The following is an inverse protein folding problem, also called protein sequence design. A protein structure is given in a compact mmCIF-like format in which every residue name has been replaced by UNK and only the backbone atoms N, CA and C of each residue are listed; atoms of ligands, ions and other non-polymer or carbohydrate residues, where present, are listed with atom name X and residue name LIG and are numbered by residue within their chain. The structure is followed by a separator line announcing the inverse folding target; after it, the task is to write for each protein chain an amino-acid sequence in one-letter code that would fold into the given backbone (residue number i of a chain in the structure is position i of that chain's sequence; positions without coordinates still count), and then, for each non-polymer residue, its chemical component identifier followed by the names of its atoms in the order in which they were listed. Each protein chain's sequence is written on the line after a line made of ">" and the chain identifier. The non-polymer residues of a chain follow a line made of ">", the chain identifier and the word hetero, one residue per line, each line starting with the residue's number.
data_IF_959194935077
#
_entry.id   IF_959194935077
#
_cell.length_a   1.000
_cell.length_b   1.000
_cell.length_c   1.000
_cell.angle_alpha   90.00
_cell.angle_beta   90.00
_cell.angle_gamma   90.00
#
_symmetry.space_group_name_H-M   'P 1'
#
loop_
_entity.id
_entity.type
_entity.pdbx_description
1 polymer ?
#
# COMPACT_ATOMS: atom_id res chain seq x y z
N UNK A 1 -5.07 16.23 10.52
CA UNK A 1 -4.30 15.08 10.27
C UNK A 1 -3.32 14.75 11.01
N UNK A 2 -2.48 13.84 11.54
CA UNK A 2 -1.72 14.02 12.45
C UNK A 2 -0.37 13.88 11.52
N UNK A 3 0.97 14.19 11.34
CA UNK A 3 1.72 14.02 10.67
C UNK A 3 2.40 12.27 10.50
N UNK A 4 2.17 11.35 11.24
CA UNK A 4 1.81 9.86 10.71
C UNK A 4 0.92 9.59 9.69
N UNK A 5 -0.21 9.97 10.33
CA UNK A 5 -1.80 9.96 9.52
C UNK A 5 -1.18 10.27 7.64
N UNK A 6 -0.49 11.70 7.70
CA UNK A 6 -0.29 12.17 6.45
C UNK A 6 0.77 11.46 5.67
N UNK A 7 1.98 10.96 6.64
CA UNK A 7 3.15 10.05 6.17
C UNK A 7 2.02 8.00 5.60
N UNK A 8 0.83 8.03 6.10
CA UNK A 8 0.51 7.10 5.88
C UNK A 8 -0.63 7.15 4.34
N UNK A 9 -1.06 8.10 4.30
CA UNK A 9 -1.63 9.00 3.20
C UNK A 9 -1.38 9.09 2.01
N UNK A 10 0.24 9.49 2.07
CA UNK A 10 0.96 9.03 1.33
C UNK A 10 2.06 8.24 0.83
N UNK A 11 2.30 7.31 1.77
CA UNK A 11 3.52 6.11 1.26
C UNK A 11 2.36 4.98 0.81
N UNK A 12 1.18 5.17 1.65
CA UNK A 12 0.19 3.61 0.46
C UNK A 12 -0.24 3.97 -0.40
N UNK A 13 -0.25 5.15 -1.54
CA UNK A 13 -0.38 5.10 -3.19
C UNK A 13 0.99 5.16 -3.58
N UNK A 14 1.76 5.13 -2.81
CA UNK A 14 3.29 4.73 -3.57
C UNK A 14 3.52 3.08 -3.18
N UNK A 15 3.11 2.68 -2.55
CA UNK A 15 3.63 1.36 -2.21
C UNK A 15 2.66 0.55 -3.53
N UNK A 16 1.21 0.81 -3.51
CA UNK A 16 0.89 0.47 -4.82
C UNK A 16 0.84 0.56 -6.11
N UNK A 17 1.32 1.76 -6.42
CA UNK A 17 2.17 2.12 -7.82
C UNK A 17 3.26 1.44 -7.67
N UNK A 18 4.29 1.20 -6.89
CA UNK A 18 5.06 0.28 -6.61
C UNK A 18 5.15 -1.67 -7.08
N UNK A 19 3.47 -1.93 -6.55
CA UNK A 19 3.44 -3.15 -6.67
C UNK A 19 2.74 -3.43 -7.91
N UNK A 20 2.31 -2.29 -8.72
CA UNK A 20 1.58 -2.45 -10.15
C UNK A 20 2.73 -2.05 -10.74
N UNK A 21 3.87 -1.64 -10.71
CA UNK A 21 5.37 -1.38 -11.58
C UNK A 21 5.63 -2.51 -11.50
N UNK A 22 6.08 -3.43 -10.41
CA UNK A 22 6.85 -5.06 -10.47
C UNK A 22 5.84 -5.87 -10.80
N UNK A 23 4.55 -5.77 -10.75
CA UNK A 23 3.42 -6.89 -11.58
C UNK A 23 3.82 -6.38 -13.18
N UNK A 24 3.84 -5.18 -13.86
CA UNK A 24 4.14 -4.95 -14.94
C UNK A 24 5.46 -5.72 -15.76
N UNK A 25 6.75 -5.53 -14.60
CA UNK A 25 7.90 -6.07 -15.21
C UNK A 25 7.59 -7.79 -15.01
N UNK A 26 6.86 -8.01 -14.89
CA UNK A 26 6.83 -9.64 -14.54
C UNK A 26 7.49 -10.41 -13.16
N UNK A 27 7.85 -9.45 -12.09
CA UNK A 27 8.50 -10.06 -11.29
C UNK A 27 7.44 -10.31 -9.73
N UNK A 28 6.45 -9.66 -10.10
CA UNK A 28 5.17 -10.62 -8.97
C UNK A 28 4.22 -11.02 -9.70
N UNK A 29 3.27 -11.57 -9.33
CA UNK A 29 1.96 -12.54 -10.03
C UNK A 29 1.28 -11.58 -9.71
N UNK A 30 -0.01 -11.73 -10.47
CA UNK A 30 -1.48 -12.73 -9.78
C UNK A 30 -1.44 -11.87 -8.46
N UNK A 31 -1.87 -13.04 -7.58
CA UNK A 31 -2.01 -12.89 -6.40
C UNK A 31 -1.31 -12.29 -5.24
N UNK A 32 0.19 -11.87 -5.87
CA UNK A 32 1.06 -11.34 -4.84
C UNK A 32 0.86 -9.46 -5.14
N UNK A 33 0.74 -9.09 -6.34
CA UNK A 33 0.17 -8.13 -6.48
C UNK A 33 -0.81 -7.44 -5.81
N UNK A 34 -2.13 -8.26 -5.62
CA UNK A 34 -3.47 -8.11 -4.78
C UNK A 34 -3.20 -8.17 -3.52
N UNK A 35 -2.19 -9.17 -3.13
CA UNK A 35 -1.96 -9.25 -1.53
C UNK A 35 -1.03 -7.95 -0.97
N UNK A 36 -0.49 -7.94 -1.74
CA UNK A 36 0.46 -6.32 -1.20
C UNK A 36 -0.52 -5.37 -1.40
N UNK A 37 -1.30 -5.31 -2.18
CA UNK A 37 -2.27 -3.59 -2.07
C UNK A 37 -2.96 -4.12 -1.04
N UNK A 38 -4.00 -5.33 -0.61
CA UNK A 38 -4.84 -5.43 0.05
C UNK A 38 -4.12 -4.93 1.55
N UNK A 39 -2.95 -5.82 1.72
CA UNK A 39 -2.23 -5.60 3.16
C UNK A 39 -2.02 -4.58 3.19
N UNK A 40 -1.55 -3.44 2.10
CA UNK A 40 -1.00 -1.96 2.50
C UNK A 40 -2.48 -1.31 2.94
N UNK A 41 -3.27 -1.16 2.12
CA UNK A 41 -4.66 -0.51 2.62
C UNK A 41 -5.66 -1.11 3.59
N UNK A 42 -4.69 -2.79 4.11
CA UNK A 42 -5.53 -3.20 5.83
C UNK A 42 -4.77 -1.96 6.44
N UNK A 43 -3.22 -2.18 6.79
CA UNK A 43 -2.23 -1.31 7.66
C UNK A 43 -2.29 -0.07 7.69
N UNK A 44 -2.80 0.89 6.45
CA UNK A 44 -2.76 2.09 6.34
C UNK A 44 -4.12 2.47 6.90
N UNK A 45 -5.45 1.80 6.85
CA UNK A 45 -7.01 1.84 7.31
C UNK A 45 -6.91 1.87 9.20
N UNK A 46 -6.11 0.31 9.48
CA UNK A 46 -5.91 0.34 10.68
C UNK A 46 -4.89 1.40 11.76
N UNK A 47 -4.07 2.03 11.31
CA UNK A 47 -2.98 2.55 11.19
C UNK A 47 -3.81 3.87 11.41
N UNK A 48 -4.42 4.53 10.73
CA UNK A 48 -5.45 5.89 10.70
C UNK A 48 -6.01 6.45 11.21
N UNK A 49 -6.75 4.90 11.78
CA UNK A 49 -7.91 4.77 12.93
C UNK A 49 -7.53 4.84 14.24
N UNK A 50 -6.06 4.00 14.51
CA UNK A 50 -5.72 4.04 15.53
C UNK A 50 -5.10 5.68 15.71
N UNK A 51 -4.73 6.22 14.94
CA UNK A 51 -3.69 7.74 15.39
C UNK A 51 -4.27 8.93 15.26
#
# INVERSE_FOLDING_TARGET
>A
MTEAQFGLVTATPIIIVFAAALRRMGVLSTTGTVSAIAASVAIATVLFVTQ
#
